data_IF_597372614119
#
_entry.id   IF_597372614119
#
_cell.length_a   1.000
_cell.length_b   1.000
_cell.length_c   1.000
_cell.angle_alpha   90.00
_cell.angle_beta   90.00
_cell.angle_gamma   90.00
#
_symmetry.space_group_name_H-M   'P 1'
#
loop_
_entity.id
_entity.type
_entity.pdbx_description
1 polymer ?
#
# COMPACT_ATOMS: atom_id res chain seq x y z
N UNK A 1 -9.79 14.98 -23.92
CA UNK A 1 -10.53 14.04 -23.01
C UNK A 1 -9.53 12.87 -22.67
N UNK A 2 -8.31 12.50 -23.28
CA UNK A 2 -7.68 11.41 -23.33
C UNK A 2 -6.68 11.39 -22.06
N UNK A 3 -6.12 12.16 -21.25
CA UNK A 3 -5.05 12.29 -20.68
C UNK A 3 -5.05 12.46 -19.35
N UNK A 4 -6.65 12.34 -18.40
CA UNK A 4 -6.81 12.30 -17.06
C UNK A 4 -6.94 10.95 -17.13
N UNK A 5 -6.72 10.10 -18.22
CA UNK A 5 -6.41 8.53 -18.51
C UNK A 5 -5.63 8.13 -18.52
N UNK A 6 -4.37 8.81 -18.51
CA UNK A 6 -2.93 8.44 -18.51
C UNK A 6 -2.73 8.30 -17.27
N UNK A 7 -2.31 9.31 -16.18
CA UNK A 7 -1.89 9.12 -14.84
C UNK A 7 -2.69 8.11 -14.33
N UNK A 8 -3.99 7.48 -14.52
CA UNK A 8 -4.59 6.89 -13.92
C UNK A 8 -4.22 5.45 -14.08
N UNK A 9 -3.78 5.17 -15.35
CA UNK A 9 -3.76 3.58 -15.82
C UNK A 9 -2.09 3.70 -15.32
N UNK A 10 -0.98 4.56 -15.39
CA UNK A 10 0.55 4.64 -15.07
C UNK A 10 0.55 4.05 -13.48
N UNK A 11 -0.46 4.65 -12.74
CA UNK A 11 -0.69 4.41 -11.17
C UNK A 11 -1.19 2.94 -11.04
N UNK A 12 -2.07 2.35 -12.20
CA UNK A 12 -2.71 1.17 -12.05
C UNK A 12 -1.61 0.25 -11.74
N UNK A 13 -0.90 0.17 -13.23
CA UNK A 13 0.77 -0.75 -13.51
C UNK A 13 1.80 -0.86 -12.29
N UNK A 14 1.85 0.54 -12.10
CA UNK A 14 2.57 1.22 -10.38
C UNK A 14 2.67 0.19 -9.49
N UNK A 15 1.29 0.45 -9.21
CA UNK A 15 0.14 -0.21 -7.95
C UNK A 15 0.67 -1.71 -8.01
N UNK A 16 0.21 -2.56 -9.39
CA UNK A 16 0.29 -3.89 -9.64
C UNK A 16 2.24 -4.34 -9.01
N UNK A 17 2.56 -3.64 -9.89
CA UNK A 17 4.17 -3.62 -9.86
C UNK A 17 4.77 -3.81 -8.39
N UNK A 18 4.26 -2.88 -7.57
CA UNK A 18 4.74 -2.42 -6.01
C UNK A 18 4.46 -3.72 -5.64
N UNK A 19 2.86 -4.52 -6.08
CA UNK A 19 2.15 -5.38 -5.09
C UNK A 19 2.77 -6.75 -5.73
N UNK A 20 3.27 -7.06 -6.50
CA UNK A 20 3.69 -8.31 -7.19
C UNK A 20 4.09 -8.85 -6.10
N UNK A 21 4.58 -8.74 -5.51
CA UNK A 21 5.83 -9.48 -4.62
C UNK A 21 5.05 -10.28 -3.52
N UNK A 22 4.12 -9.84 -3.21
CA UNK A 22 3.21 -9.77 -1.72
C UNK A 22 3.23 -11.61 -2.39
N UNK A 23 1.75 -11.66 -3.53
CA UNK A 23 1.33 -12.94 -3.95
C UNK A 23 2.61 -13.77 -4.00
N UNK A 24 3.66 -13.74 -4.46
CA UNK A 24 5.07 -14.33 -4.31
C UNK A 24 5.56 -14.64 -3.00
N UNK A 25 5.76 -13.65 -2.22
CA UNK A 25 5.95 -13.74 -0.57
C UNK A 25 4.90 -14.67 0.48
N UNK A 26 3.69 -14.97 0.09
CA UNK A 26 2.60 -15.16 0.84
C UNK A 26 2.40 -16.80 0.24
N UNK A 27 2.63 -17.44 -1.27
CA UNK A 27 2.10 -18.41 -1.44
C UNK A 27 3.69 -19.10 -1.37
N UNK A 28 4.66 -18.45 -1.13
CA UNK A 28 5.99 -19.42 -1.18
C UNK A 28 6.19 -19.55 0.56
N UNK A 29 5.06 -19.37 1.37
CA UNK A 29 4.82 -20.33 2.52
C UNK A 29 6.60 -19.95 3.49
N UNK A 30 6.80 -18.03 2.67
CA UNK A 30 8.02 -17.58 3.59
C UNK A 30 7.67 -17.12 5.05
N UNK A 31 8.34 -16.44 5.44
CA UNK A 31 8.72 -15.67 7.07
C UNK A 31 7.63 -14.52 6.96
N UNK A 32 7.51 -13.95 5.75
CA UNK A 32 6.57 -12.99 5.23
C UNK A 32 5.19 -13.34 5.54
N UNK A 33 4.63 -14.79 5.34
CA UNK A 33 3.18 -15.04 5.46
C UNK A 33 3.02 -15.38 7.07
N UNK A 34 3.94 -15.90 7.61
CA UNK A 34 3.57 -15.49 9.36
C UNK A 34 3.91 -14.09 10.25
N UNK A 35 4.40 -13.32 9.35
CA UNK A 35 4.12 -12.21 10.19
C UNK A 35 3.49 -11.34 9.37
N UNK A 36 2.71 -11.39 8.25
CA UNK A 36 1.33 -10.95 7.97
C UNK A 36 -0.11 -11.56 9.33
N UNK A 37 0.33 -13.11 9.13
CA UNK A 37 -0.44 -13.41 10.05
C UNK A 37 -0.81 -13.01 11.88
N UNK A 38 0.71 -12.28 12.09
CA UNK A 38 0.38 -11.54 13.31
C UNK A 38 -0.21 -10.64 13.39
N UNK A 39 -0.09 -9.92 12.09
CA UNK A 39 -1.16 -8.45 12.17
C UNK A 39 -2.57 -8.90 12.30
N UNK A 40 -2.89 -10.08 11.41
CA UNK A 40 -4.17 -10.76 11.26
C UNK A 40 -4.43 -11.71 10.82
N UNK A 41 -4.91 -12.44 12.19
CA UNK A 41 -5.60 -14.02 11.48
C UNK A 41 -6.82 -13.97 11.19
N UNK A 42 -7.15 -14.38 9.93
CA UNK A 42 -8.69 -14.80 9.21
C UNK A 42 -8.30 -16.18 9.11
N UNK A 43 -7.86 -16.81 9.27
CA UNK A 43 -7.68 -18.73 9.31
C UNK A 43 -7.30 -18.67 8.27
N UNK A 44 -6.41 -20.07 8.56
CA UNK A 44 -6.21 -20.60 7.34
C UNK A 44 -6.40 -20.79 5.74
N UNK A 45 -7.72 -20.75 5.52
CA UNK A 45 -8.33 -20.52 4.37
C UNK A 45 -8.52 -19.48 4.33
N UNK A 46 -8.63 -18.05 4.93
CA UNK A 46 -9.09 -16.92 4.35
C UNK A 46 -7.73 -16.01 4.36
N UNK A 47 -6.67 -16.42 4.95
CA UNK A 47 -5.38 -15.34 5.46
C UNK A 47 -4.71 -15.14 3.80
N UNK A 48 -3.95 -16.69 3.05
CA UNK A 48 -3.27 -16.24 1.74
C UNK A 48 -4.01 -15.56 0.68
N UNK A 49 -5.85 -15.84 0.44
CA UNK A 49 -6.53 -15.22 -0.32
C UNK A 49 -6.37 -13.28 0.37
N UNK A 50 -6.36 -12.87 1.38
CA UNK A 50 -6.46 -11.51 1.86
C UNK A 50 -5.05 -11.55 1.70
N UNK A 51 -4.18 -11.55 1.89
CA UNK A 51 -2.69 -11.19 1.99
C UNK A 51 -2.01 -10.98 0.85
N UNK A 52 -2.33 -11.83 -0.25
CA UNK A 52 -1.99 -12.34 -1.07
C UNK A 52 -2.92 -11.67 -2.14
N UNK A 53 -4.16 -11.76 -2.41
CA UNK A 53 -5.00 -11.26 -3.48
C UNK A 53 -5.64 -9.93 -2.88
N UNK A 54 -6.47 -10.00 -1.93
CA UNK A 54 -7.28 -8.82 -1.80
C UNK A 54 -6.18 -7.34 -1.18
N UNK A 55 -5.47 -7.92 0.22
CA UNK A 55 -4.35 -6.37 0.28
C UNK A 55 -3.70 -6.13 -1.18
N UNK A 56 -3.12 -6.48 -2.31
CA UNK A 56 -2.71 -5.95 -3.05
C UNK A 56 -3.65 -5.13 -3.89
N UNK A 57 -5.02 -5.84 -4.68
CA UNK A 57 -5.58 -5.37 -5.00
C UNK A 57 -6.40 -4.25 -4.34
N UNK A 58 -6.41 -4.17 -2.58
CA UNK A 58 -6.56 -2.49 -2.00
C UNK A 58 -5.29 -1.92 -2.54
N UNK A 59 -3.90 -1.76 -2.46
CA UNK A 59 -3.07 -0.84 -2.65
C UNK A 59 -2.93 -0.54 -4.01
N UNK A 60 -3.37 -1.57 -5.03
CA UNK A 60 -3.62 -0.82 -6.38
C UNK A 60 -4.62 0.22 -6.87
N UNK A 61 -5.57 -0.25 -5.90
CA UNK A 61 -6.86 0.81 -5.86
C UNK A 61 -6.57 2.48 -4.98
N UNK A 62 -6.03 1.95 -4.24
CA UNK A 62 -5.37 3.47 -3.45
C UNK A 62 -4.16 4.37 -4.37
N UNK A 63 -3.47 3.41 -5.21
CA UNK A 63 -2.57 3.96 -6.09
C UNK A 63 -3.70 5.25 -7.30
N UNK A 64 -4.75 3.91 -7.70
CA UNK A 64 -5.52 4.75 -8.49
C UNK A 64 -6.55 5.96 -7.54
N UNK A 65 -6.67 5.76 -6.64
CA UNK A 65 -7.76 7.02 -6.01
C UNK A 65 -6.69 8.04 -6.26
N UNK A 66 -5.57 8.15 -5.57
CA UNK A 66 -4.86 8.76 -5.42
C UNK A 66 -4.31 10.03 -6.56
N UNK A 67 -3.94 8.89 -7.35
CA UNK A 67 -3.76 9.58 -8.57
C UNK A 67 -4.72 10.18 -9.31
N UNK A 68 -6.45 9.53 -9.02
CA UNK A 68 -7.33 10.57 -9.33
C UNK A 68 -7.25 12.00 -8.73
N UNK A 69 -7.39 11.89 -7.48
CA UNK A 69 -6.87 13.66 -7.07
C UNK A 69 -6.00 13.99 -7.48
N UNK A 70 -4.65 13.49 -7.48
CA UNK A 70 -3.94 14.42 -7.96
C UNK A 70 -4.21 14.99 -9.40
N UNK A 71 -4.26 14.38 -10.54
CA UNK A 71 -4.62 14.57 -11.66
C UNK A 71 -5.34 16.28 -12.19
N UNK A 72 -6.09 16.52 -11.06
CA UNK A 72 -6.20 17.96 -11.12
C UNK A 72 -5.34 18.81 -10.98
N UNK A 73 -4.04 19.04 -9.80
CA UNK A 73 -3.56 19.74 -9.59
C UNK A 73 -2.00 19.48 -10.16
N UNK A 74 -1.89 18.59 -10.92
CA UNK A 74 -0.53 17.69 -11.73
C UNK A 74 0.44 18.98 -11.80
N UNK A 75 -0.60 19.87 -12.86
CA UNK A 75 0.16 20.74 -13.61
C UNK A 75 0.54 22.36 -12.83
N UNK A 76 -0.09 22.19 -11.65
CA UNK A 76 -0.25 23.89 -10.90
C UNK A 76 1.10 23.47 -9.76
N UNK A 77 1.82 22.05 -9.23
CA UNK A 77 2.13 21.70 -8.17
C UNK A 77 3.87 21.33 -8.49
N UNK A 78 4.63 21.79 -8.05
CA UNK A 78 6.25 21.30 -8.79
C UNK A 78 6.51 19.87 -8.11
N UNK A 79 7.28 19.16 -9.28
CA UNK A 79 6.67 17.84 -9.23
C UNK A 79 7.83 17.14 -7.83
N UNK A 80 8.31 17.21 -7.48
CA UNK A 80 8.56 16.65 -6.03
C UNK A 80 7.51 16.71 -4.61
N UNK A 81 6.80 18.18 -4.92
CA UNK A 81 5.31 18.44 -4.26
C UNK A 81 4.38 17.24 -4.72
N UNK A 82 4.55 16.93 -5.78
CA UNK A 82 2.89 15.98 -6.46
C UNK A 82 3.70 14.72 -5.97
N UNK A 83 4.73 14.23 -5.94
CA UNK A 83 5.40 13.00 -5.47
C UNK A 83 5.08 12.70 -4.10
N UNK A 84 5.63 14.12 -3.04
CA UNK A 84 5.16 13.78 -2.04
C UNK A 84 3.51 13.71 -1.63
N UNK A 85 2.98 14.62 -1.76
CA UNK A 85 1.46 14.00 -2.16
C UNK A 85 0.84 13.01 -2.57
N UNK A 86 1.28 12.63 -3.62
CA UNK A 86 0.65 10.73 -4.23
C UNK A 86 1.38 9.89 -2.90
N UNK A 87 2.62 10.13 -2.69
CA UNK A 87 3.50 9.19 -1.60
C UNK A 87 2.30 8.60 -0.05
N UNK A 88 2.41 10.57 0.53
CA UNK A 88 1.73 10.43 1.52
C UNK A 88 0.18 10.19 1.71
N UNK A 89 -0.45 10.04 0.50
CA UNK A 89 -2.17 9.72 0.19
C UNK A 89 -2.46 8.71 0.14
N UNK A 90 -1.13 7.49 -0.07
CA UNK A 90 -1.20 6.14 -0.72
C UNK A 90 -0.99 5.74 0.87
N UNK A 91 0.78 5.89 1.40
CA UNK A 91 0.96 5.46 3.07
C UNK A 91 0.43 5.94 3.92
N UNK A 92 -0.27 6.77 4.29
CA UNK A 92 -1.74 6.96 5.33
C UNK A 92 -2.17 6.37 5.38
N UNK A 93 -3.05 5.79 4.21
CA UNK A 93 -3.82 5.21 4.26
C UNK A 93 -3.73 3.40 4.48
N UNK A 94 -2.42 2.97 3.79
CA UNK A 94 -2.02 1.53 3.77
C UNK A 94 -1.73 1.65 5.77
N UNK A 95 -1.27 2.79 6.76
CA UNK A 95 -0.74 2.56 7.74
C UNK A 95 -1.95 2.71 8.27
N UNK A 96 -3.02 3.01 7.95
CA UNK A 96 -4.18 3.22 8.86
C UNK A 96 -5.27 2.10 8.33
N UNK A 97 -5.14 1.57 7.33
CA UNK A 97 -5.91 -0.05 7.25
C UNK A 97 -5.01 -1.11 7.96
N UNK A 98 -3.65 -1.15 7.94
CA UNK A 98 -2.86 -1.96 8.65
C UNK A 98 -3.50 -1.77 10.10
N UNK A 99 -3.62 -0.58 10.80
CA UNK A 99 -3.44 -0.56 12.30
C UNK A 99 -4.80 -1.07 12.25
N UNK A 100 -5.80 -1.15 11.88
CA UNK A 100 -7.25 -0.46 12.11
C UNK A 100 -7.59 -2.89 11.89
N UNK A 101 -6.93 -3.24 10.18
CA UNK A 101 -6.99 -4.72 10.34
C UNK A 101 -6.76 -5.48 11.95
N UNK A 102 -5.45 -4.47 12.09
CA UNK A 102 -4.70 -5.17 13.82
C UNK A 102 -6.04 -5.19 14.90
N UNK A 103 -5.97 -4.13 15.20
CA UNK A 103 -7.10 -3.69 15.78
C UNK A 103 -8.27 -4.98 15.75
N UNK A 104 -8.90 -4.81 15.10
CA UNK A 104 -10.24 -5.87 14.64
C UNK A 104 -9.92 -6.86 14.74
N UNK A 105 -8.63 -7.50 14.11
CA UNK A 105 -8.47 -8.74 14.55
C UNK A 105 -8.16 -9.45 15.73
N UNK A 106 -7.67 -8.30 16.53
CA UNK A 106 -7.82 -8.86 17.88
C UNK A 106 -8.95 -8.90 18.66
N UNK A 107 -9.81 -7.99 18.16
CA UNK A 107 -11.53 -8.04 18.93
C UNK A 107 -11.97 -9.13 18.98
N UNK A 108 -11.80 -9.91 17.10
CA UNK A 108 -12.63 -11.04 16.43
C UNK A 108 -11.79 -12.00 17.05
N UNK A 109 -10.58 -12.49 17.19
CA UNK A 109 -9.72 -13.52 17.48
C UNK A 109 -9.74 -13.64 19.56
N UNK A 110 -10.70 -12.69 20.02
CA UNK A 110 -10.64 -12.41 21.03
C UNK A 110 -9.44 -12.39 21.97
N UNK A 111 -9.16 -11.72 23.18
CA UNK A 111 -8.17 -11.44 23.57
C UNK A 111 -8.23 -12.85 24.63
N UNK A 112 -8.10 -14.27 24.13
CA UNK A 112 -7.73 -15.41 24.43
C UNK A 112 -6.54 -15.75 24.97
N UNK A 113 -5.88 -14.90 25.89
CA UNK A 113 -5.35 -15.24 27.03
C UNK A 113 -4.15 -16.07 26.70
N UNK A 114 -3.25 -15.60 25.60
CA UNK A 114 -1.81 -16.13 26.16
C UNK A 114 -1.05 -15.34 27.18
N UNK A 115 -0.17 -16.30 28.20
CA UNK A 115 -0.34 -15.75 29.59
C UNK A 115 0.66 -14.47 29.19
N UNK A 116 -0.16 -13.28 30.31
CA UNK A 116 0.75 -12.09 30.27
C UNK A 116 2.11 -11.68 29.54
N UNK A 117 2.94 -12.60 29.61
CA UNK A 117 4.30 -12.20 29.34
C UNK A 117 4.25 -12.43 27.31
N UNK A 118 3.72 -13.27 26.71
CA UNK A 118 3.57 -13.18 25.53
C UNK A 118 2.60 -12.01 24.80
N UNK A 119 2.00 -12.05 25.85
CA UNK A 119 0.92 -10.51 25.17
C UNK A 119 1.95 -9.62 24.76
N UNK A 120 2.55 -8.65 25.39
CA UNK A 120 3.60 -7.99 25.31
C UNK A 120 4.31 -8.07 24.42
N UNK A 121 4.92 -9.28 24.17
CA UNK A 121 5.85 -9.28 23.23
C UNK A 121 4.78 -9.60 21.67
N UNK A 122 4.02 -10.29 21.81
CA UNK A 122 3.19 -10.15 20.16
C UNK A 122 2.75 -9.00 19.70
N UNK A 123 2.46 -8.00 20.85
CA UNK A 123 1.86 -6.86 20.78
C UNK A 123 3.16 -6.09 19.68
N UNK A 124 4.09 -5.71 20.36
CA UNK A 124 5.42 -4.92 19.90
C UNK A 124 5.83 -5.80 18.58
N UNK A 125 5.90 -6.94 19.32
CA UNK A 125 6.69 -7.59 17.07
C UNK A 125 5.06 -7.21 15.91
N UNK A 126 3.80 -7.37 16.44
CA UNK A 126 3.01 -6.92 15.61
C UNK A 126 3.08 -5.33 14.80
N UNK A 127 3.25 -4.28 15.78
CA UNK A 127 3.33 -3.22 15.70
C UNK A 127 4.45 -2.95 14.98
N UNK A 128 5.62 -3.30 15.43
CA UNK A 128 7.14 -3.76 14.43
C UNK A 128 6.92 -3.87 13.01
N UNK A 129 6.36 -5.26 12.76
CA UNK A 129 5.81 -5.46 11.79
C UNK A 129 4.74 -4.68 10.78
N UNK A 130 3.84 -4.18 11.10
CA UNK A 130 3.12 -2.96 10.33
C UNK A 130 4.03 -1.55 9.99
N UNK A 131 5.05 -1.58 10.88
CA UNK A 131 5.85 -0.37 11.07
C UNK A 131 6.92 -0.70 9.62
N UNK A 132 7.72 -1.90 9.49
CA UNK A 132 8.53 -2.38 8.24
C UNK A 132 7.60 -2.42 7.65
N UNK A 133 6.71 -3.23 7.61
CA UNK A 133 6.00 -3.47 5.98
C UNK A 133 5.35 -1.96 5.69
N UNK A 134 4.99 -1.06 6.74
CA UNK A 134 4.47 0.54 5.84
C UNK A 134 6.00 1.74 5.11
N UNK A 135 6.83 1.11 6.09
CA UNK A 135 8.29 1.81 5.70
C UNK A 135 8.54 1.58 4.36
N UNK A 136 8.57 -0.19 4.15
CA UNK A 136 8.81 -0.95 2.48
C UNK A 136 7.76 -0.28 1.67
N UNK A 137 6.67 -0.14 1.84
CA UNK A 137 5.43 0.28 1.33
C UNK A 137 5.70 1.82 0.45
N UNK A 138 6.20 2.40 1.95
CA UNK A 138 6.50 3.79 1.72
C UNK A 138 7.39 4.33 0.50
N UNK A 139 8.09 3.67 0.88
CA UNK A 139 9.54 3.56 -0.32
C UNK A 139 9.13 3.38 -1.52
N UNK A 140 8.53 2.22 -1.64
CA UNK A 140 7.99 1.78 -3.20
C UNK A 140 7.14 2.66 -3.57
N UNK A 141 6.61 3.23 -2.91
CA UNK A 141 5.34 3.91 -3.21
C UNK A 141 5.84 5.64 -3.67
N UNK A 142 6.89 5.88 -2.80
CA UNK A 142 7.59 7.12 -3.45
C UNK A 142 8.49 7.09 -4.85
N UNK A 143 8.80 6.07 -4.88
CA UNK A 143 10.11 5.49 -6.30
C UNK A 143 9.19 5.59 -7.23
N UNK A 144 7.98 4.98 -7.08
CA UNK A 144 6.71 4.89 -8.22
C UNK A 144 6.04 6.34 -8.49
N UNK A 145 6.09 7.32 -7.60
CA UNK A 145 5.37 8.36 -7.75
C UNK A 145 6.11 9.01 -8.15
N UNK A 146 7.77 8.57 -8.65
CA UNK A 146 8.36 9.89 -9.56
C UNK A 146 8.56 9.59 -10.55
N UNK A 147 8.64 7.99 -11.22
CA UNK A 147 8.52 7.72 -12.18
C UNK A 147 6.83 8.08 -12.90
N UNK A 148 6.14 7.77 -12.18
CA UNK A 148 4.44 8.17 -12.80
C UNK A 148 4.06 9.90 -13.20
N UNK A 149 4.75 10.62 -12.05
CA UNK A 149 4.55 11.93 -11.96
C UNK A 149 5.40 12.90 -13.05
N UNK A 150 6.80 12.00 -13.41
CA UNK A 150 7.87 12.59 -14.05
C UNK A 150 7.39 12.07 -15.56
N UNK A 151 6.64 10.99 -15.79
CA UNK A 151 5.94 11.06 -16.98
C UNK A 151 5.11 11.52 -17.32
N UNK A 152 3.86 11.60 -16.85
CA UNK A 152 2.67 12.52 -16.92
C UNK A 152 2.98 13.98 -16.91
N UNK A 153 3.77 14.53 -16.25
CA UNK A 153 3.87 15.65 -16.23
C UNK A 153 4.88 16.51 -17.78
N UNK A 154 6.10 15.71 -17.97
CA UNK A 154 6.28 15.78 -18.79
C UNK A 154 6.08 15.19 -20.80
N UNK A 155 5.16 14.96 -20.68
CA UNK A 155 4.00 14.54 -21.73
C UNK A 155 2.83 15.95 -21.54
N UNK A 156 3.07 16.67 -20.81
CA UNK A 156 1.63 17.37 -20.67
C UNK A 156 2.54 18.76 -21.36
N UNK A 157 3.83 19.43 -20.84
CA UNK A 157 4.66 20.69 -21.27
C UNK A 157 5.09 20.37 -22.86
N UNK A 158 4.99 18.74 -23.35
CA UNK A 158 4.94 18.86 -25.24
C UNK A 158 4.06 18.82 -25.69
N UNK A 159 2.22 18.69 -25.08
CA UNK A 159 1.39 19.49 -25.94
C UNK A 159 0.82 20.49 -25.22
N UNK A 160 1.25 20.94 -24.74
CA UNK A 160 1.03 22.64 -24.61
C UNK A 160 2.18 23.24 -25.58
N UNK A 161 2.95 23.06 -26.44
CA UNK A 161 3.68 23.43 -27.47
C UNK A 161 3.75 23.63 -28.86
N UNK A 162 2.76 22.44 -28.82
CA UNK A 162 1.98 21.88 -30.05
C UNK A 162 0.83 22.79 -30.37
#
# INVERSE_FOLDING_TARGET
MEQKTSIRKDSIIAGFFVCSIFPLLIFSKSYFFDLCIQICDFGIFWNPIFWGILFPLFIVFLFWSTAKKISFSLNQIAYFKACSQFSFGVSSKIILALFTLYIIGKFINGISTPLRSQFLDQIIFSILTILFLSFVLMILTFISSLIIVKANQNSQSLNQTK
#
